data_IF_032815143101
#
_entry.id   IF_032815143101
#
_cell.length_a   1.000
_cell.length_b   1.000
_cell.length_c   1.000
_cell.angle_alpha   90.00
_cell.angle_beta   90.00
_cell.angle_gamma   90.00
#
_symmetry.space_group_name_H-M   'P 1'
#
loop_
_entity.id
_entity.type
_entity.pdbx_description
1 polymer ?
#
# COMPACT_ATOMS: atom_id res chain seq x y z
N UNK A 1 14.14 -23.26 8.57
CA UNK A 1 12.54 -22.56 7.73
C UNK A 1 11.77 -23.17 6.92
N UNK A 2 12.27 -24.71 7.10
CA UNK A 2 11.28 -25.65 6.29
C UNK A 2 9.71 -25.90 6.97
N UNK A 3 9.91 -25.25 8.00
CA UNK A 3 7.80 -25.24 8.56
C UNK A 3 7.43 -23.84 8.72
N UNK A 4 7.82 -22.92 8.33
CA UNK A 4 7.25 -21.17 7.58
C UNK A 4 6.52 -21.58 6.38
N UNK A 5 4.89 -21.40 7.04
CA UNK A 5 3.96 -22.03 5.73
C UNK A 5 4.00 -20.53 4.32
N UNK A 6 4.06 -21.03 3.39
CA UNK A 6 4.40 -20.23 2.23
C UNK A 6 3.16 -19.19 2.51
N UNK A 7 2.55 -19.15 2.54
CA UNK A 7 0.96 -18.15 2.28
C UNK A 7 1.56 -17.19 3.12
N UNK A 8 1.45 -17.17 4.64
CA UNK A 8 2.08 -16.21 6.29
C UNK A 8 2.79 -15.27 5.03
N UNK A 9 4.35 -15.87 4.35
CA UNK A 9 4.84 -14.98 4.22
C UNK A 9 4.43 -13.75 2.76
N UNK A 10 3.97 -15.39 1.76
CA UNK A 10 3.14 -13.91 0.83
C UNK A 10 1.84 -13.17 1.63
N UNK A 11 1.12 -13.58 2.47
CA UNK A 11 0.33 -12.68 3.03
C UNK A 11 1.03 -11.22 3.68
N UNK A 12 2.29 -11.74 4.42
CA UNK A 12 3.08 -10.48 4.77
C UNK A 12 3.60 -9.73 3.76
N UNK A 13 4.17 -9.66 3.18
CA UNK A 13 4.97 -9.43 1.55
C UNK A 13 3.18 -8.58 0.81
N UNK A 14 2.17 -9.13 0.74
CA UNK A 14 1.48 -8.46 0.16
C UNK A 14 0.68 -7.69 1.34
N UNK A 15 1.07 -7.52 2.12
CA UNK A 15 0.34 -6.60 3.11
C UNK A 15 1.57 -5.20 3.14
N UNK A 16 2.49 -5.15 2.05
CA UNK A 16 3.23 -4.70 1.92
C UNK A 16 4.41 -4.37 3.47
N UNK A 17 4.52 -5.34 4.37
CA UNK A 17 5.58 -5.22 5.22
C UNK A 17 6.98 -5.22 5.23
N UNK A 18 7.78 -4.64 5.47
CA UNK A 18 9.52 -4.14 5.03
C UNK A 18 9.67 -5.73 5.06
N UNK A 19 11.16 -6.62 4.94
CA UNK A 19 11.53 -7.47 4.77
C UNK A 19 12.31 -7.33 6.81
N UNK A 20 12.49 -6.31 7.50
CA UNK A 20 12.81 -6.79 9.10
C UNK A 20 11.26 -6.76 9.53
N UNK A 21 10.79 -6.07 9.11
CA UNK A 21 8.96 -5.99 9.85
C UNK A 21 8.55 -7.93 9.67
N UNK A 22 8.88 -8.44 9.03
CA UNK A 22 8.77 -9.66 8.90
C UNK A 22 9.49 -10.41 9.67
N UNK A 23 11.58 -10.34 8.98
CA UNK A 23 11.83 -10.99 10.44
C UNK A 23 11.57 -10.45 11.98
N UNK A 24 11.33 -9.36 12.39
CA UNK A 24 11.14 -9.19 13.64
C UNK A 24 9.93 -10.13 14.16
N UNK A 25 8.92 -10.43 13.16
CA UNK A 25 7.40 -10.77 13.46
C UNK A 25 7.68 -12.23 13.92
N UNK A 26 8.28 -12.86 12.83
CA UNK A 26 9.06 -14.42 12.59
C UNK A 26 9.52 -14.86 13.84
N UNK A 27 10.51 -14.13 14.07
CA UNK A 27 11.26 -13.45 15.48
C UNK A 27 10.50 -13.98 17.16
N UNK A 28 9.69 -13.49 16.72
CA UNK A 28 8.57 -13.15 18.26
C UNK A 28 7.53 -14.13 18.21
N UNK A 29 7.32 -14.75 16.46
CA UNK A 29 6.20 -15.55 16.46
C UNK A 29 7.10 -17.21 16.85
N UNK A 30 8.05 -17.07 16.81
CA UNK A 30 9.31 -18.80 16.57
C UNK A 30 10.47 -18.13 17.32
N UNK A 31 10.08 -18.10 18.90
CA UNK A 31 11.59 -17.71 19.30
C UNK A 31 12.84 -18.84 19.43
N UNK A 32 12.28 -20.01 19.33
CA UNK A 32 13.16 -21.39 19.49
C UNK A 32 13.66 -21.55 17.61
N UNK A 33 13.67 -20.88 16.73
CA UNK A 33 13.58 -20.95 15.43
C UNK A 33 15.07 -20.32 14.93
N UNK A 34 16.10 -20.74 15.01
CA UNK A 34 17.26 -20.19 13.75
C UNK A 34 16.76 -19.78 12.44
N UNK A 35 17.37 -18.86 11.58
CA UNK A 35 17.43 -18.59 10.31
C UNK A 35 16.34 -17.25 10.26
N UNK A 36 15.94 -16.31 10.49
CA UNK A 36 14.54 -15.97 10.45
C UNK A 36 15.41 -14.33 10.44
N UNK A 37 16.81 -13.97 10.14
CA UNK A 37 17.12 -12.94 9.97
C UNK A 37 16.76 -12.42 8.64
N UNK A 38 16.57 -10.96 8.61
CA UNK A 38 16.20 -10.08 7.11
C UNK A 38 16.69 -10.50 5.95
N UNK A 39 18.01 -10.94 6.22
CA UNK A 39 18.73 -11.70 4.48
C UNK A 39 18.18 -13.02 4.23
N UNK A 40 18.00 -13.74 5.39
CA UNK A 40 17.24 -14.70 5.07
C UNK A 40 15.57 -14.96 4.81
N UNK A 41 15.21 -14.25 5.16
CA UNK A 41 13.47 -13.55 4.71
C UNK A 41 13.59 -12.93 3.18
N UNK A 42 14.26 -12.97 2.86
CA UNK A 42 15.19 -11.95 1.37
C UNK A 42 15.45 -12.76 0.91
N UNK A 43 16.26 -13.59 1.12
CA UNK A 43 16.67 -15.08 0.53
C UNK A 43 15.25 -15.70 0.25
N UNK A 44 14.49 -16.16 1.00
CA UNK A 44 13.07 -16.79 0.96
C UNK A 44 12.52 -16.48 -0.27
N UNK A 45 11.94 -15.24 0.18
CA UNK A 45 11.06 -14.28 -0.69
C UNK A 45 11.11 -14.24 -2.36
N UNK A 46 12.52 -13.86 -2.26
CA UNK A 46 13.10 -14.42 -3.63
C UNK A 46 12.85 -15.60 -4.88
N UNK A 47 13.55 -16.53 -3.35
CA UNK A 47 14.22 -18.06 -4.02
C UNK A 47 12.25 -18.61 -4.29
N UNK A 48 11.50 -17.95 -3.87
CA UNK A 48 9.78 -18.34 -4.08
C UNK A 48 8.89 -17.23 -4.75
N UNK A 49 9.52 -16.53 -5.01
CA UNK A 49 9.13 -15.40 -6.19
C UNK A 49 8.16 -14.48 -5.55
N UNK A 50 8.01 -14.06 -4.20
CA UNK A 50 7.13 -13.57 -3.42
C UNK A 50 7.99 -12.11 -3.37
N UNK A 51 7.00 -11.10 -4.27
CA UNK A 51 7.58 -9.60 -4.63
C UNK A 51 6.30 -9.02 -3.64
N UNK A 52 6.34 -7.60 -3.27
CA UNK A 52 5.24 -6.66 -3.39
C UNK A 52 4.26 -6.60 -4.22
N UNK A 53 3.00 -6.35 -3.87
CA UNK A 53 1.50 -5.80 -4.48
C UNK A 53 2.33 -5.21 -5.90
N UNK A 54 2.28 -5.69 -7.28
CA UNK A 54 2.14 -5.27 -7.88
C UNK A 54 1.83 -3.53 -8.57
N UNK A 55 2.31 -2.78 -9.51
CA UNK A 55 1.40 -1.70 -9.23
C UNK A 55 0.21 -1.97 -10.44
N UNK A 56 -0.04 -3.03 -10.90
CA UNK A 56 -1.36 -2.88 -11.79
C UNK A 56 -2.42 -3.84 -10.91
N UNK A 57 -1.92 -4.57 -9.99
CA UNK A 57 -3.01 -5.28 -8.89
C UNK A 57 -3.37 -3.87 -7.95
N UNK A 58 -2.14 -3.12 -7.51
CA UNK A 58 -2.99 -1.91 -6.65
C UNK A 58 -3.70 -1.19 -7.54
N UNK A 59 -3.63 -1.11 -9.04
CA UNK A 59 -4.60 -0.12 -10.10
C UNK A 59 -6.03 -0.71 -10.13
N UNK A 60 -5.89 -2.13 -9.83
CA UNK A 60 -7.59 -2.59 -10.02
C UNK A 60 -8.16 -2.33 -8.64
N UNK A 61 -7.65 -2.99 -7.58
CA UNK A 61 -8.35 -2.58 -6.29
C UNK A 61 -8.34 -1.38 -6.13
N UNK A 62 -8.17 -0.03 -6.92
CA UNK A 62 -8.47 1.08 -6.65
C UNK A 62 -8.96 1.44 -7.87
N UNK A 63 -9.35 0.84 -8.75
CA UNK A 63 -10.50 0.80 -9.68
C UNK A 63 -11.52 0.28 -9.22
N UNK A 64 -11.59 -0.49 -8.80
CA UNK A 64 -12.63 -1.27 -7.91
C UNK A 64 -12.92 -0.53 -6.27
N UNK A 65 -12.28 0.07 -5.83
CA UNK A 65 -12.36 1.00 -4.69
C UNK A 65 -13.14 2.15 -4.89
N UNK A 66 -12.56 2.89 -6.09
CA UNK A 66 -13.38 4.31 -6.57
C UNK A 66 -14.86 4.13 -7.66
N UNK A 67 -14.94 2.57 -7.86
CA UNK A 67 -16.34 2.24 -8.70
C UNK A 67 -17.24 2.56 -7.25
N UNK A 68 -16.70 1.77 -6.05
CA UNK A 68 -18.09 1.84 -4.74
C UNK A 68 -18.11 3.11 -3.83
N UNK A 69 -17.22 3.71 -3.75
CA UNK A 69 -17.12 4.90 -2.84
C UNK A 69 -16.98 6.31 -3.51
N UNK A 70 -17.04 5.67 -5.05
CA UNK A 70 -16.47 7.12 -5.82
C UNK A 70 -15.13 8.12 -6.01
N UNK A 71 -15.30 9.27 -7.12
CA UNK A 71 -13.88 9.39 -7.11
C UNK A 71 -13.87 10.72 -6.28
N UNK A 72 -14.71 10.84 -5.50
CA UNK A 72 -14.34 12.18 -4.43
C UNK A 72 -13.34 11.57 -3.45
N UNK A 73 -12.84 10.44 -2.76
CA UNK A 73 -11.94 9.76 -2.32
C UNK A 73 -10.46 10.15 -2.73
N UNK A 74 -9.78 11.37 -1.83
CA UNK A 74 -8.13 11.94 -2.68
C UNK A 74 -7.69 10.16 -1.64
N UNK A 75 -6.49 10.66 -1.93
CA UNK A 75 -5.31 9.45 -1.42
C UNK A 75 -5.20 9.15 -0.29
N UNK A 76 -5.87 10.20 1.09
CA UNK A 76 -5.62 9.65 2.48
C UNK A 76 -6.95 8.80 2.89
N UNK A 77 -7.89 9.22 2.40
CA UNK A 77 -9.16 8.80 2.33
C UNK A 77 -9.28 7.53 1.72
N UNK A 78 -9.04 7.01 0.53
CA UNK A 78 -9.07 6.03 -0.32
C UNK A 78 -7.57 4.82 0.49
N UNK A 79 -6.90 5.83 0.60
CA UNK A 79 -6.07 5.03 1.85
C UNK A 79 -6.58 4.07 3.04
N UNK A 80 -7.30 4.93 3.66
CA UNK A 80 -8.11 4.75 5.19
C UNK A 80 -9.15 3.54 4.67
N UNK A 81 -9.90 3.75 3.48
CA UNK A 81 -10.70 2.59 2.96
C UNK A 81 -10.54 1.64 2.97
N UNK A 82 -9.01 1.12 1.85
CA UNK A 82 -8.20 -0.12 1.93
C UNK A 82 -7.60 -0.75 3.24
N UNK A 83 -7.23 0.54 3.69
CA UNK A 83 -6.77 -0.60 5.48
C UNK A 83 -7.99 -0.57 6.25
N UNK A 84 -9.23 -0.30 5.72
CA UNK A 84 -10.17 -0.69 6.37
C UNK A 84 -11.07 -1.99 5.92
N UNK A 85 -10.68 -2.21 4.74
CA UNK A 85 -10.56 -3.83 3.81
C UNK A 85 -9.57 -4.46 4.21
N UNK A 86 -8.45 -4.27 5.20
CA UNK A 86 -7.49 -4.65 5.50
C UNK A 86 -6.74 -4.75 4.34
N UNK A 87 -6.55 -3.93 3.14
CA UNK A 87 -5.55 -3.95 2.08
C UNK A 87 -4.39 -2.60 2.40
N UNK A 88 -3.24 -2.94 2.79
CA UNK A 88 -2.19 -2.06 3.36
C UNK A 88 -1.35 -2.19 1.85
N UNK A 89 -1.70 -0.19 1.60
CA UNK A 89 -1.01 0.12 0.43
C UNK A 89 -0.45 1.62 0.56
N UNK A 90 0.71 1.62 0.30
CA UNK A 90 1.54 3.03 0.50
C UNK A 90 1.04 4.41 0.18
N UNK A 91 0.73 5.38 1.18
CA UNK A 91 0.12 6.92 0.24
C UNK A 91 0.49 6.97 -1.31
N UNK A 92 1.57 7.04 -1.23
CA UNK A 92 2.54 7.20 -2.31
C UNK A 92 2.14 6.42 -3.57
N UNK A 93 2.15 5.34 -3.30
CA UNK A 93 1.21 4.28 -4.64
C UNK A 93 -0.40 4.69 -5.02
N UNK A 94 -0.81 4.56 -4.01
CA UNK A 94 -2.17 5.56 -3.86
C UNK A 94 -2.56 6.48 -4.86
N UNK A 95 -1.15 7.31 -4.68
CA UNK A 95 -1.34 8.63 -5.44
C UNK A 95 -1.63 8.29 -6.81
N UNK A 96 -0.10 7.47 -7.32
CA UNK A 96 0.05 7.10 -8.64
C UNK A 96 -1.01 6.47 -8.93
N UNK A 97 -1.38 5.73 -8.69
CA UNK A 97 -2.47 4.59 -9.00
C UNK A 97 -3.67 5.53 -9.37
N UNK A 98 -4.10 6.24 -8.45
CA UNK A 98 -5.47 7.13 -8.53
C UNK A 98 -5.06 8.54 -10.04
N UNK A 99 -3.73 8.98 -10.01
CA UNK A 99 -3.42 9.42 -11.69
C UNK A 99 -3.78 9.06 -12.66
N UNK A 100 -3.34 7.53 -12.45
CA UNK A 100 -3.78 6.56 -14.07
C UNK A 100 -5.03 6.34 -14.05
N UNK A 101 -5.89 5.92 -12.99
CA UNK A 101 -7.35 5.06 -12.76
C UNK A 101 -8.55 6.14 -13.17
N UNK A 102 -8.68 7.10 -12.47
CA UNK A 102 -9.35 8.33 -12.76
C UNK A 102 -8.80 9.36 -12.55
N UNK A 103 -8.00 9.90 -14.32
CA UNK A 103 -7.12 10.98 -14.56
C UNK A 103 -7.51 12.44 -14.64
N UNK A 104 -9.31 12.18 -15.00
CA UNK A 104 -10.06 13.16 -15.01
C UNK A 104 -10.11 13.99 -13.82
N UNK A 105 -10.79 12.75 -12.93
CA UNK A 105 -11.25 13.48 -11.63
C UNK A 105 -9.84 13.86 -10.62
N UNK A 106 -8.85 12.71 -10.71
CA UNK A 106 -7.58 13.37 -10.29
C UNK A 106 -7.74 15.28 -10.85
N UNK A 107 -7.35 15.24 -11.63
CA UNK A 107 -7.21 16.71 -12.66
C UNK A 107 -8.30 17.35 -11.96
N UNK A 108 -9.66 17.75 -11.76
CA UNK A 108 -10.73 18.38 -11.13
C UNK A 108 -10.83 18.51 -9.67
N UNK A 109 -10.25 17.64 -9.11
CA UNK A 109 -9.21 18.13 -7.38
C UNK A 109 -8.35 18.73 -7.59
N UNK A 110 -7.14 18.67 -8.26
CA UNK A 110 -5.98 19.34 -8.12
C UNK A 110 -6.96 20.99 -8.37
N UNK A 111 -7.30 20.93 -9.46
CA UNK A 111 -7.86 22.61 -9.72
C UNK A 111 -8.59 23.03 -8.76
N UNK A 112 -9.40 22.83 -8.59
CA UNK A 112 -10.59 23.21 -7.07
C UNK A 112 -9.76 23.24 -5.99
N UNK A 113 -8.68 22.54 -5.42
CA UNK A 113 -7.85 22.94 -4.30
C UNK A 113 -6.76 23.96 -4.20
N UNK A 114 -6.04 24.35 -5.91
CA UNK A 114 -5.91 25.42 -6.24
C UNK A 114 -7.09 27.02 -6.14
N UNK A 115 -8.31 26.26 -6.41
CA UNK A 115 -9.10 27.74 -6.50
C UNK A 115 -9.75 27.76 -4.92
N UNK A 116 -9.56 26.98 -4.25
CA UNK A 116 -9.57 27.75 -2.96
C UNK A 116 -8.24 28.07 -2.21
N UNK A 117 -7.31 28.20 -2.75
CA UNK A 117 -6.09 28.95 -1.77
C UNK A 117 -6.28 30.57 -2.14
N UNK A 118 -6.34 30.78 -1.00
CA UNK A 118 -6.98 32.52 -0.52
C UNK A 118 -6.28 33.38 -1.69
N UNK A 119 -7.52 34.01 -2.26
CA UNK A 119 -6.84 35.37 -3.39
C UNK A 119 -6.58 36.46 -2.21
N UNK A 120 -5.35 36.44 -2.32
CA UNK A 120 -4.47 37.63 -1.92
C UNK A 120 -4.92 38.12 -0.22
N UNK A 121 -3.74 38.52 0.24
CA UNK A 121 -3.91 38.64 2.34
C UNK A 121 -4.69 39.81 1.95
N UNK A 122 -5.63 39.94 2.76
CA UNK A 122 -6.50 41.01 3.18
C UNK A 122 -5.54 42.08 4.07
N UNK A 123 -5.08 43.44 3.26
CA UNK A 123 -4.45 44.49 3.76
C UNK A 123 -5.28 45.11 4.91
N UNK A 124 -4.64 44.89 6.24
CA UNK A 124 -4.88 45.34 7.43
C UNK A 124 -5.05 47.08 7.38
#
# INVERSE_FOLDING_TARGET
>A
MEDVDMALMEYMRCQGKSYNDISERLQTAYPNNHGFSARSVRWYCVLHGISKMSDSEVNDIIGDAVQEVGCIYGRRMMKGYLESKSILVGESKVSISLQRVPPNHYASRRSRTMDRTNPRPYFA
#
